data_IF_773960406447
#
_entry.id   IF_773960406447
#
_cell.length_a   1.000
_cell.length_b   1.000
_cell.length_c   1.000
_cell.angle_alpha   90.00
_cell.angle_beta   90.00
_cell.angle_gamma   90.00
#
_symmetry.space_group_name_H-M   'P 1'
#
loop_
_entity.id
_entity.type
_entity.pdbx_description
1 polymer ?
#
# COMPACT_ATOMS: atom_id res chain seq x y z
N UNK A 1 -8.97 0.30 -17.36
CA UNK A 1 -8.85 1.39 -16.50
C UNK A 1 -7.13 1.56 -17.01
N UNK A 2 -7.13 2.74 -17.81
CA UNK A 2 -6.08 3.39 -18.13
C UNK A 2 -5.06 3.39 -17.54
N UNK A 3 -4.54 3.79 -16.29
CA UNK A 3 -3.87 3.95 -15.58
C UNK A 3 -4.23 4.39 -13.80
N UNK A 4 -3.65 4.01 -12.68
CA UNK A 4 -4.04 5.06 -11.25
C UNK A 4 -3.41 5.35 -10.85
N UNK A 5 -3.33 6.19 -10.18
CA UNK A 5 -2.03 7.34 -8.85
C UNK A 5 -2.80 7.20 -7.40
N UNK A 6 -1.88 7.03 -6.43
CA UNK A 6 -2.69 6.82 -5.21
C UNK A 6 -1.37 8.41 -4.31
N UNK A 7 -1.77 8.66 -3.36
CA UNK A 7 -1.02 9.48 -2.32
C UNK A 7 -0.87 8.99 -1.12
N UNK A 8 0.19 8.44 -0.69
CA UNK A 8 0.21 7.95 1.09
C UNK A 8 -0.62 6.33 1.01
N UNK A 9 -1.32 5.42 0.40
CA UNK A 9 -2.14 4.61 -0.05
C UNK A 9 -2.04 3.61 1.27
N UNK A 10 -2.80 3.36 1.76
CA UNK A 10 -3.23 1.78 2.64
C UNK A 10 -3.75 0.71 1.37
N UNK A 11 -2.32 -0.35 1.53
CA UNK A 11 -2.46 -1.34 0.76
C UNK A 11 -3.06 -2.47 0.90
N UNK A 12 -3.20 -2.48 2.16
CA UNK A 12 -3.62 -4.35 3.03
C UNK A 12 -4.49 -3.79 3.93
N UNK A 13 -5.32 -4.73 4.70
CA UNK A 13 -6.09 -4.77 5.48
C UNK A 13 -5.84 -5.72 6.57
N UNK A 14 -4.75 -6.62 6.16
CA UNK A 14 -4.26 -7.65 6.85
C UNK A 14 -3.69 -7.37 8.34
N UNK A 15 -4.24 -7.61 9.73
CA UNK A 15 -3.36 -7.35 10.87
C UNK A 15 -2.16 -8.16 10.77
N UNK A 16 -2.33 -9.42 10.19
CA UNK A 16 -0.68 -10.03 10.60
C UNK A 16 0.49 -9.20 9.40
N UNK A 17 0.10 -9.02 8.28
CA UNK A 17 1.36 -8.54 6.93
C UNK A 17 1.56 -7.54 7.65
N UNK A 18 0.73 -6.12 7.90
CA UNK A 18 0.92 -4.93 8.29
C UNK A 18 1.75 -5.25 9.73
N UNK A 19 1.93 -6.14 10.49
CA UNK A 19 2.81 -6.03 11.66
C UNK A 19 3.37 -6.55 11.49
N UNK A 20 3.99 -7.47 10.37
CA UNK A 20 5.29 -7.87 9.56
C UNK A 20 6.48 -6.90 9.23
N UNK A 21 5.21 -6.15 8.47
CA UNK A 21 5.82 -5.04 8.21
C UNK A 21 6.37 -3.74 8.61
N UNK A 22 5.77 -3.82 9.48
CA UNK A 22 5.67 -2.17 10.69
C UNK A 22 4.82 -2.56 11.67
N UNK A 23 6.18 -3.49 13.26
CA UNK A 23 5.65 -3.94 14.17
C UNK A 23 4.90 -3.26 15.06
N UNK A 24 4.91 -1.54 14.94
CA UNK A 24 4.10 -0.54 16.07
C UNK A 24 2.84 -0.15 14.70
N UNK A 25 2.27 -1.25 13.69
CA UNK A 25 0.97 -1.16 12.85
C UNK A 25 -0.79 -1.43 14.08
N UNK A 26 -1.58 0.01 13.95
CA UNK A 26 -2.65 -0.39 14.96
C UNK A 26 -3.64 -0.11 14.60
N UNK A 27 -3.99 0.55 13.44
CA UNK A 27 -5.12 0.71 12.27
C UNK A 27 -5.94 -0.04 12.15
N UNK A 28 -7.05 0.32 12.08
CA UNK A 28 -8.45 -0.53 10.91
C UNK A 28 -9.10 -1.37 11.47
N UNK A 29 -9.29 -1.79 13.09
CA UNK A 29 -9.79 -2.44 13.98
C UNK A 29 -11.68 -1.80 13.47
N UNK A 30 -11.48 -0.82 13.34
CA UNK A 30 -13.25 -0.69 13.55
C UNK A 30 -13.83 -0.55 11.82
N UNK A 31 -12.91 -0.85 11.19
CA UNK A 31 -13.71 -1.21 9.67
C UNK A 31 -14.28 -2.41 9.47
N UNK A 32 -13.62 -3.30 10.79
CA UNK A 32 -14.51 -5.03 10.88
C UNK A 32 -15.52 -4.95 12.64
N UNK A 33 -15.55 -3.72 12.75
CA UNK A 33 -16.80 -3.92 13.96
C UNK A 33 -15.32 -4.43 15.29
N UNK A 34 -14.31 -4.38 15.41
CA UNK A 34 -13.40 -4.87 16.60
C UNK A 34 -13.06 -3.35 16.98
N UNK A 35 -12.85 -3.82 18.84
CA UNK A 35 -12.23 -2.51 19.18
C UNK A 35 -11.00 -1.99 19.36
N UNK A 36 -9.61 -2.85 18.94
CA UNK A 36 -8.77 -2.75 19.13
C UNK A 36 -8.11 -3.43 17.87
N UNK A 37 -6.83 -2.85 17.34
CA UNK A 37 -5.85 -3.82 16.07
C UNK A 37 -5.55 -5.45 16.96
N UNK A 38 -5.98 -5.50 18.20
CA UNK A 38 -4.94 -7.27 18.63
C UNK A 38 -6.36 -7.93 18.51
N UNK A 39 -7.49 -7.14 18.91
CA UNK A 39 -8.50 -7.97 18.65
C UNK A 39 -9.05 -8.18 17.12
N UNK A 40 -8.67 -7.52 16.20
CA UNK A 40 -8.27 -7.74 14.82
C UNK A 40 -7.07 -8.75 14.41
N UNK A 41 -6.08 -8.64 15.02
CA UNK A 41 -4.68 -9.58 15.02
C UNK A 41 -5.58 -10.97 15.14
N UNK A 42 -5.91 -11.35 16.56
CA UNK A 42 -6.39 -12.22 17.02
C UNK A 42 -8.09 -13.17 16.50
N UNK A 43 -8.39 -12.03 15.76
CA UNK A 43 -9.48 -12.58 14.90
C UNK A 43 -9.40 -12.53 13.59
N UNK A 44 -8.15 -13.03 13.13
CA UNK A 44 -7.90 -12.24 11.74
C UNK A 44 -8.79 -13.42 10.90
N UNK A 45 -8.54 -14.71 10.96
CA UNK A 45 -9.01 -16.05 10.18
C UNK A 45 -10.82 -15.75 10.17
N UNK A 46 -11.11 -14.88 11.13
CA UNK A 46 -12.91 -14.94 10.99
C UNK A 46 -13.01 -13.39 10.02
N UNK A 47 -12.09 -12.61 9.83
CA UNK A 47 -12.30 -11.57 8.76
C UNK A 47 -11.36 -11.96 7.61
N UNK A 48 -10.45 -13.18 7.27
CA UNK A 48 -10.01 -12.59 6.25
C UNK A 48 -11.09 -13.08 5.36
N UNK A 49 -12.12 -13.66 4.77
CA UNK A 49 -13.02 -13.18 3.79
C UNK A 49 -13.40 -12.05 3.01
N UNK A 50 -13.53 -11.10 4.14
CA UNK A 50 -13.51 -9.20 3.99
C UNK A 50 -12.33 -8.90 3.60
N UNK A 51 -11.12 -9.48 4.08
CA UNK A 51 -9.46 -9.10 3.48
C UNK A 51 -9.31 -9.59 2.20
N UNK A 52 -9.67 -10.79 1.96
CA UNK A 52 -9.54 -10.93 0.73
C UNK A 52 -10.81 -9.98 -0.02
N UNK A 53 -11.67 -9.88 -0.04
CA UNK A 53 -12.27 -9.50 -0.47
C UNK A 53 -12.27 -7.56 -1.13
N UNK A 54 -11.99 -6.86 0.29
CA UNK A 54 -11.83 -5.86 -0.03
C UNK A 54 -9.94 -5.02 0.45
N UNK A 55 -9.30 -5.60 0.03
CA UNK A 55 -7.55 -5.32 0.75
C UNK A 55 -6.99 -5.22 -0.47
N UNK A 56 -6.85 -4.22 -1.09
CA UNK A 56 -5.93 -3.33 -2.42
C UNK A 56 -5.14 -4.41 -2.67
N UNK A 57 -3.86 -5.23 -2.04
CA UNK A 57 -2.59 -6.37 -2.51
C UNK A 57 -3.18 -7.53 -2.82
N UNK A 58 -4.66 -7.82 -2.32
CA UNK A 58 -5.13 -9.33 -3.13
C UNK A 58 -5.81 -9.03 -4.06
N UNK A 59 -6.20 -7.81 -4.79
CA UNK A 59 -6.63 -7.78 -6.15
C UNK A 59 -5.60 -7.97 -6.73
N UNK A 60 -4.32 -7.99 -7.00
CA UNK A 60 -3.21 -7.26 -8.00
C UNK A 60 -3.44 -8.59 -8.96
N UNK A 61 -3.35 -8.98 -10.14
CA UNK A 61 -3.71 -9.28 -11.39
C UNK A 61 -2.56 -8.88 -12.09
N UNK A 62 -2.56 -9.10 -13.36
CA UNK A 62 -1.11 -9.00 -14.69
C UNK A 62 -1.81 -8.24 -15.67
N UNK A 63 -3.54 -8.30 -15.66
CA UNK A 63 -4.33 -7.13 -16.72
C UNK A 63 -4.26 -5.56 -15.54
N UNK A 64 -4.14 -5.55 -14.24
CA UNK A 64 -3.85 -4.15 -13.80
C UNK A 64 -3.05 -3.25 -14.85
N UNK A 65 -4.00 -1.76 -14.72
CA UNK A 65 -2.79 -1.03 -14.90
C UNK A 65 -1.81 -0.55 -14.62
N UNK A 66 -0.77 0.42 -15.17
CA UNK A 66 0.09 1.23 -14.55
C UNK A 66 -0.17 1.50 -13.56
N UNK A 67 0.33 1.68 -11.98
CA UNK A 67 -0.24 2.19 -10.88
C UNK A 67 1.20 3.35 -10.74
N UNK A 68 0.75 4.45 -10.29
CA UNK A 68 1.89 5.73 -9.55
C UNK A 68 1.36 5.43 -8.07
N UNK A 69 2.60 5.24 -6.72
CA UNK A 69 2.85 5.04 -5.92
C UNK A 69 3.61 6.41 -4.89
N UNK A 70 2.76 7.19 -4.37
CA UNK A 70 3.84 8.55 -4.10
C UNK A 70 3.29 8.70 -2.68
N UNK A 71 4.06 8.42 -2.14
CA UNK A 71 4.35 8.57 -0.28
C UNK A 71 5.52 9.49 0.43
N UNK A 72 5.09 10.27 1.15
CA UNK A 72 6.04 11.42 2.11
C UNK A 72 6.53 10.75 3.25
N UNK A 73 7.24 11.56 4.03
CA UNK A 73 7.46 11.10 5.42
C UNK A 73 8.86 10.79 5.43
N UNK A 74 9.26 9.53 6.01
CA UNK A 74 10.27 8.96 6.59
C UNK A 74 10.75 7.60 5.15
N UNK A 75 12.14 7.68 5.22
CA UNK A 75 12.60 6.75 4.05
C UNK A 75 12.27 5.76 4.31
N UNK A 76 11.47 4.76 3.96
CA UNK A 76 10.89 3.51 4.18
C UNK A 76 11.61 2.36 4.84
N UNK A 77 11.73 1.62 5.42
CA UNK A 77 12.36 0.54 5.84
C UNK A 77 11.43 -0.48 6.36
N UNK A 78 11.57 -1.66 5.85
CA UNK A 78 10.63 -2.64 6.29
C UNK A 78 10.56 -3.19 7.70
N UNK A 79 10.14 -3.57 8.24
CA UNK A 79 10.23 -4.09 9.77
C UNK A 79 10.52 -2.49 10.58
N UNK A 80 10.52 -1.62 10.25
CA UNK A 80 10.34 -0.40 11.31
C UNK A 80 9.56 0.08 11.98
N UNK A 81 9.66 0.88 12.98
CA UNK A 81 8.39 1.31 13.82
C UNK A 81 8.08 2.89 12.92
N UNK A 82 7.96 3.35 11.83
CA UNK A 82 7.42 4.87 11.42
C UNK A 82 6.66 5.43 12.43
N UNK A 83 7.06 7.08 12.27
CA UNK A 83 5.89 7.55 13.16
C UNK A 83 4.27 7.88 12.70
N UNK A 84 4.39 7.48 11.22
CA UNK A 84 3.12 7.14 10.62
C UNK A 84 2.97 6.07 10.07
N UNK A 85 2.25 4.95 10.83
CA UNK A 85 2.69 3.60 9.45
C UNK A 85 1.26 3.56 8.81
N UNK A 86 0.02 4.19 9.32
CA UNK A 86 -1.03 4.21 8.51
C UNK A 86 -0.34 5.13 6.61
N UNK A 87 0.44 6.40 6.48
CA UNK A 87 1.02 6.56 5.84
C UNK A 87 1.98 6.07 5.14
N UNK A 88 3.15 5.50 6.09
CA UNK A 88 4.31 4.84 5.61
C UNK A 88 4.65 4.63 3.84
N UNK A 89 5.86 4.72 3.27
CA UNK A 89 6.04 4.32 1.97
C UNK A 89 6.00 2.81 2.10
N UNK A 90 6.51 2.13 3.76
CA UNK A 90 6.32 1.14 3.29
C UNK A 90 5.26 0.27 3.38
N UNK A 91 4.32 1.06 2.96
CA UNK A 91 3.43 0.11 2.07
C UNK A 91 3.07 0.03 0.92
N UNK A 92 3.68 1.17 0.40
CA UNK A 92 4.05 1.58 -1.24
C UNK A 92 4.92 0.69 -1.60
N UNK A 93 6.03 0.31 -0.68
CA UNK A 93 7.15 -0.66 -1.14
C UNK A 93 6.85 -2.41 -1.16
N UNK A 94 5.87 -2.61 -0.39
CA UNK A 94 5.13 -3.79 -0.38
C UNK A 94 3.98 -4.08 -1.48
N UNK A 95 3.08 -2.77 -1.55
CA UNK A 95 2.07 -3.38 -3.27
C UNK A 95 3.07 -2.84 -4.30
N UNK A 96 3.84 -2.94 -5.05
CA UNK A 96 5.36 -2.46 -5.88
C UNK A 96 5.93 -4.02 -6.10
N UNK A 97 6.50 -4.20 -4.98
CA UNK A 97 6.75 -5.77 -5.14
C UNK A 97 5.99 -6.38 -5.29
N UNK A 98 4.56 -7.09 -5.20
CA UNK A 98 3.39 -7.44 -5.39
C UNK A 98 3.04 -7.03 -6.68
N UNK A 99 2.75 -6.11 -7.57
CA UNK A 99 2.83 -5.40 -8.63
C UNK A 99 3.98 -5.93 -9.85
N UNK A 100 5.27 -5.71 -9.63
CA UNK A 100 6.28 -5.85 -10.29
C UNK A 100 6.44 -7.76 -10.04
N UNK A 101 5.81 -8.39 -9.36
CA UNK A 101 5.88 -9.97 -9.13
C UNK A 101 4.52 -10.84 -10.25
N UNK A 102 3.86 -9.83 -10.64
CA UNK A 102 2.69 -9.93 -12.04
C UNK A 102 3.24 -9.31 -13.29
N UNK A 103 4.25 -8.55 -13.28
CA UNK A 103 4.73 -7.21 -14.08
C UNK A 103 3.89 -6.68 -15.01
N UNK A 104 3.18 -5.95 -13.46
CA UNK A 104 2.62 -4.61 -13.49
C UNK A 104 3.50 -3.45 -13.60
N UNK A 105 3.39 -2.48 -14.61
CA UNK A 105 4.27 -1.26 -14.52
C UNK A 105 3.82 -0.03 -13.00
N UNK A 106 4.96 0.06 -12.78
CA UNK A 106 4.55 0.77 -11.43
C UNK A 106 5.90 1.67 -10.98
N UNK A 107 4.99 2.99 -10.61
CA UNK A 107 6.51 4.17 -10.79
C UNK A 107 6.11 4.37 -9.32
N UNK A 108 7.24 3.88 -8.03
CA UNK A 108 6.95 4.11 -6.53
C UNK A 108 8.05 5.39 -6.19
N UNK A 109 7.42 6.26 -5.58
CA UNK A 109 7.74 7.54 -5.51
C UNK A 109 8.03 7.51 -3.42
N UNK A 110 8.91 7.29 -2.74
CA UNK A 110 8.74 8.13 -1.23
C UNK A 110 10.48 8.70 -0.83
N UNK A 111 10.45 9.42 0.05
CA UNK A 111 11.91 9.65 0.20
C UNK A 111 13.02 9.70 0.04
N UNK A 112 13.32 7.93 0.44
CA UNK A 112 14.48 7.48 -0.70
C UNK A 112 14.60 6.83 -1.89
N UNK A 113 13.77 7.49 -2.57
CA UNK A 113 13.98 7.50 -4.46
C UNK A 113 15.02 8.75 -4.73
N UNK A 114 15.90 8.04 -5.45
CA UNK A 114 16.53 9.20 -6.22
C UNK A 114 16.65 9.38 -7.55
N UNK A 115 16.09 10.22 -8.17
CA UNK A 115 16.09 10.88 -9.52
C UNK A 115 14.29 10.53 -9.60
N UNK A 116 13.60 10.19 -8.88
CA UNK A 116 12.16 10.05 -9.92
C UNK A 116 11.52 10.38 -10.58
N UNK A 117 11.33 9.48 -11.82
CA UNK A 117 10.73 10.34 -13.35
C UNK A 117 9.28 11.30 -13.10
N UNK A 118 8.75 10.56 -11.80
CA UNK A 118 7.57 11.79 -11.39
C UNK A 118 7.73 12.47 -10.07
N UNK A 119 7.42 13.71 -10.40
CA UNK A 119 7.69 14.25 -9.01
C UNK A 119 6.24 13.77 -8.16
N UNK A 120 5.29 13.87 -8.44
CA UNK A 120 3.45 13.74 -7.68
C UNK A 120 3.13 12.84 -8.75
N UNK A 121 1.76 12.49 -8.04
CA UNK A 121 0.69 11.81 -8.64
C UNK A 121 -0.26 12.75 -9.92
N UNK A 122 0.05 14.09 -10.07
CA UNK A 122 -0.51 15.07 -11.01
C UNK A 122 0.48 14.81 -12.37
N UNK A 123 1.73 14.88 -12.27
CA UNK A 123 2.78 14.60 -13.32
C UNK A 123 2.45 13.40 -13.67
N UNK A 124 2.44 12.12 -13.02
CA UNK A 124 2.24 11.11 -13.63
C UNK A 124 0.93 10.75 -14.29
N UNK A 125 -0.29 11.03 -13.79
CA UNK A 125 -1.38 11.41 -14.57
C UNK A 125 -1.65 12.24 -15.83
N UNK A 126 -0.82 13.27 -15.59
CA UNK A 126 -0.76 13.99 -17.15
C UNK A 126 -0.01 12.88 -18.36
N UNK A 127 0.68 12.98 -17.64
CA UNK A 127 1.92 12.04 -18.38
C UNK A 127 1.08 10.68 -19.30
N UNK A 128 0.21 9.74 -18.43
CA UNK A 128 -0.30 9.32 -19.43
C UNK A 128 -1.19 9.54 -19.93
N UNK A 129 -2.69 10.11 -19.59
CA UNK A 129 -3.78 10.44 -20.30
C UNK A 129 -3.76 11.07 -20.82
N UNK A 130 -2.72 12.02 -21.46
CA UNK A 130 -2.47 13.12 -22.24
C UNK A 130 -1.74 12.02 -23.77
N UNK A 131 -1.68 11.15 -23.20
CA UNK A 131 -0.18 10.48 -25.11
C UNK A 131 -1.96 10.05 -25.63
#
# INVERSE_FOLDING_TARGET
LYCAAVNGAQVSLDPQELREWMPNYGYGAHAFGLPNFQSLFDSREKVLPWIKEYSPIEHVSKDDPPIGLFYGGEVPVVGASPKDPTHSGIMGVKLAERLESVGVDVALVHPGSSEPKYRNSTEYLIDHLTK
#
